data_IF_250128499279
#
_entry.id   IF_250128499279
#
_cell.length_a   1.000
_cell.length_b   1.000
_cell.length_c   1.000
_cell.angle_alpha   90.00
_cell.angle_beta   90.00
_cell.angle_gamma   90.00
#
_symmetry.space_group_name_H-M   'P 1'
#
loop_
_entity.id
_entity.type
_entity.pdbx_description
1 polymer ?
#
# COMPACT_ATOMS: atom_id res chain seq x y z
N UNK A 1 -27.55 -41.07 8.26
CA UNK A 1 -26.23 -39.86 7.50
C UNK A 1 -26.71 -39.12 7.28
N UNK A 2 -27.20 -38.27 7.66
CA UNK A 2 -27.98 -36.80 7.30
C UNK A 2 -27.69 -35.94 8.27
N UNK A 3 -26.91 -36.48 9.66
CA UNK A 3 -26.25 -35.03 11.03
C UNK A 3 -25.26 -35.10 10.38
N UNK A 4 -24.38 -35.84 9.61
CA UNK A 4 -22.69 -34.97 10.02
C UNK A 4 -21.92 -33.96 8.71
N UNK A 5 -23.57 -33.79 7.47
CA UNK A 5 -23.18 -33.16 6.33
C UNK A 5 -23.80 -31.55 6.94
N UNK A 6 -24.64 -31.33 7.64
CA UNK A 6 -25.08 -30.18 8.49
C UNK A 6 -24.35 -29.57 9.67
N UNK A 7 -23.04 -30.15 10.32
CA UNK A 7 -22.33 -29.76 11.23
C UNK A 7 -21.03 -29.40 10.33
N UNK A 8 -20.57 -30.77 9.36
CA UNK A 8 -19.55 -30.26 8.94
C UNK A 8 -19.63 -28.74 7.60
N UNK A 9 -20.76 -28.55 7.12
CA UNK A 9 -21.82 -27.28 6.69
C UNK A 9 -20.92 -26.03 7.63
N UNK A 10 -21.87 -26.41 8.69
CA UNK A 10 -22.30 -25.35 9.67
C UNK A 10 -20.25 -24.98 10.52
N UNK A 11 -19.44 -25.76 10.36
CA UNK A 11 -17.81 -25.55 10.92
C UNK A 11 -17.18 -25.10 9.58
N UNK A 12 -17.52 -25.18 8.17
CA UNK A 12 -16.72 -24.56 7.12
C UNK A 12 -17.16 -23.43 6.89
N UNK A 13 -18.60 -22.37 7.49
CA UNK A 13 -19.12 -21.41 7.57
C UNK A 13 -18.30 -20.95 8.55
N UNK A 14 -18.35 -20.98 9.53
CA UNK A 14 -17.68 -20.54 10.91
C UNK A 14 -15.77 -20.37 10.27
N UNK A 15 -15.44 -21.35 9.30
CA UNK A 15 -14.05 -21.00 9.28
C UNK A 15 -14.33 -19.55 8.10
N UNK A 16 -14.75 -19.86 7.69
CA UNK A 16 -15.25 -19.01 6.26
C UNK A 16 -15.06 -17.40 6.97
N UNK A 17 -16.52 -17.66 7.92
CA UNK A 17 -16.79 -16.10 8.57
C UNK A 17 -15.34 -15.64 9.42
N UNK A 18 -14.76 -16.31 9.91
CA UNK A 18 -13.55 -15.98 10.42
C UNK A 18 -12.10 -15.66 9.82
N UNK A 19 -12.07 -16.63 8.57
CA UNK A 19 -11.39 -16.33 7.33
C UNK A 19 -11.61 -14.72 7.27
N UNK A 20 -13.03 -14.57 6.85
CA UNK A 20 -13.47 -13.05 6.50
C UNK A 20 -13.19 -11.79 7.24
N UNK A 21 -13.03 -12.35 8.60
CA UNK A 21 -13.46 -11.12 9.68
C UNK A 21 -11.48 -10.88 10.17
N UNK A 22 -11.20 -11.61 10.86
CA UNK A 22 -9.65 -11.96 11.19
C UNK A 22 -8.42 -11.12 10.61
N UNK A 23 -8.84 -10.64 9.58
CA UNK A 23 -7.92 -9.62 8.30
C UNK A 23 -7.91 -8.53 8.84
N UNK A 24 -9.33 -7.68 9.18
CA UNK A 24 -9.73 -6.33 9.36
C UNK A 24 -9.41 -6.56 10.95
N UNK A 25 -9.44 -7.11 11.99
CA UNK A 25 -9.06 -7.11 13.52
C UNK A 25 -7.35 -6.93 13.42
N UNK A 26 -6.73 -7.29 12.94
CA UNK A 26 -5.19 -7.02 12.76
C UNK A 26 -5.10 -5.99 12.47
N UNK A 27 -5.65 -5.24 11.42
CA UNK A 27 -5.34 -4.09 10.61
C UNK A 27 -5.73 -3.02 12.06
N UNK A 28 -6.70 -3.15 12.10
CA UNK A 28 -6.83 -2.30 13.70
C UNK A 28 -6.09 -2.21 14.68
N UNK A 29 -5.23 -2.98 14.79
CA UNK A 29 -4.40 -3.08 15.91
C UNK A 29 -3.17 -2.38 15.39
N UNK A 30 -2.73 -2.91 14.28
CA UNK A 30 -1.25 -2.32 13.48
C UNK A 30 -1.61 -1.44 13.34
N UNK A 31 -2.61 -0.91 12.58
CA UNK A 31 -3.21 0.15 11.79
C UNK A 31 -2.93 0.27 10.48
N UNK A 32 -2.44 -0.58 9.93
CA UNK A 32 -1.70 -0.79 8.75
C UNK A 32 -2.80 -1.86 8.14
N UNK A 33 -3.04 -1.25 6.44
CA UNK A 33 -4.04 -1.74 5.66
C UNK A 33 -3.15 -2.24 4.81
N UNK A 34 -3.37 -3.29 4.77
CA UNK A 34 -2.76 -4.64 3.92
C UNK A 34 -3.64 -5.04 2.50
N UNK A 35 -4.48 -4.07 2.89
CA UNK A 35 -5.26 -4.42 1.23
C UNK A 35 -4.53 -3.07 0.80
N UNK A 36 -4.41 -2.18 1.03
CA UNK A 36 -3.18 -0.95 0.13
C UNK A 36 -2.17 -1.23 0.30
N UNK A 37 -1.57 -2.27 1.24
CA UNK A 37 -0.38 -2.36 0.46
C UNK A 37 -0.24 -3.57 -0.74
N UNK A 38 -1.17 -4.71 -0.47
CA UNK A 38 -1.16 -5.18 -1.34
C UNK A 38 -1.76 -4.80 -2.97
N UNK A 39 -2.42 -3.89 -3.05
CA UNK A 39 -2.35 -3.01 -4.09
C UNK A 39 -1.18 -1.96 -4.52
N UNK A 40 -0.46 -1.66 -3.99
CA UNK A 40 0.79 -0.87 -4.49
C UNK A 40 1.72 -1.85 -4.75
N UNK A 41 2.00 -3.13 -3.99
CA UNK A 41 2.89 -4.37 -4.41
C UNK A 41 2.37 -4.86 -6.02
N UNK A 42 1.21 -4.59 -6.40
CA UNK A 42 0.79 -4.26 -8.10
C UNK A 42 1.14 -3.20 -8.77
N UNK A 43 1.92 -2.47 -8.09
CA UNK A 43 2.16 -1.36 -9.30
C UNK A 43 3.69 -1.20 -9.65
N UNK A 44 3.79 -1.21 -10.89
CA UNK A 44 5.23 -1.04 -11.70
C UNK A 44 5.40 -0.16 -12.42
N UNK A 45 6.88 -0.04 -12.41
CA UNK A 45 7.27 1.02 -13.23
C UNK A 45 6.96 1.04 -14.60
N UNK A 46 6.40 2.83 -14.92
CA UNK A 46 5.65 2.86 -16.11
C UNK A 46 4.12 2.78 -16.15
N UNK A 47 3.54 2.49 -14.56
CA UNK A 47 2.14 2.41 -14.26
C UNK A 47 1.80 4.32 -14.47
N UNK A 48 0.46 4.67 -15.36
CA UNK A 48 0.37 5.79 -15.38
C UNK A 48 -0.35 6.63 -14.20
N UNK A 49 -0.22 7.69 -13.94
CA UNK A 49 -0.61 8.24 -12.43
C UNK A 49 -1.75 8.36 -12.17
N UNK A 50 -3.04 8.37 -13.59
CA UNK A 50 -4.07 8.23 -13.06
C UNK A 50 -5.03 6.50 -12.80
N UNK A 51 -4.35 5.61 -12.94
CA UNK A 51 -4.42 4.35 -12.83
C UNK A 51 -4.21 4.09 -11.22
N UNK A 52 -2.86 4.84 -11.07
CA UNK A 52 -2.58 4.82 -9.37
C UNK A 52 -3.52 5.38 -8.45
N UNK A 53 -4.08 6.57 -9.20
CA UNK A 53 -4.78 7.20 -8.17
C UNK A 53 -6.35 6.68 -7.86
N UNK A 54 -6.81 6.08 -9.18
CA UNK A 54 -8.21 5.37 -9.08
C UNK A 54 -7.39 3.80 -8.00
N UNK A 55 -6.40 3.74 -8.43
CA UNK A 55 -6.34 2.09 -7.17
C UNK A 55 -6.06 2.79 -5.75
N UNK A 56 -5.11 3.53 -5.47
CA UNK A 56 -5.00 4.11 -4.18
C UNK A 56 -5.60 5.40 -3.42
N UNK A 57 -6.62 5.95 -4.29
CA UNK A 57 -7.06 7.49 -3.67
C UNK A 57 -6.27 8.26 -3.75
N UNK A 58 -6.64 9.15 -3.16
CA UNK A 58 -5.67 10.77 -3.26
C UNK A 58 -4.55 10.83 -2.00
N UNK A 59 -4.03 10.84 -2.55
CA UNK A 59 -2.56 10.99 -1.84
C UNK A 59 -2.72 11.71 -0.48
N UNK A 60 -2.08 11.75 0.60
CA UNK A 60 -1.52 12.78 1.98
C UNK A 60 -0.79 14.02 1.26
N UNK A 61 0.09 14.09 0.41
CA UNK A 61 1.10 15.27 0.27
C UNK A 61 1.52 15.22 -1.10
N UNK A 62 1.54 16.24 -1.91
CA UNK A 62 2.27 16.23 -3.06
C UNK A 62 3.92 17.05 -2.72
N UNK A 63 4.73 16.91 -3.47
CA UNK A 63 6.17 17.72 -3.56
C UNK A 63 6.72 17.22 -4.98
N UNK A 64 7.82 18.33 -4.94
CA UNK A 64 8.56 18.37 -5.85
C UNK A 64 10.11 17.33 -5.65
N UNK A 65 10.31 17.03 -4.36
CA UNK A 65 11.02 16.00 -3.62
C UNK A 65 11.02 15.09 -3.28
N UNK A 66 11.52 14.18 -3.11
CA UNK A 66 11.38 12.60 -2.00
C UNK A 66 10.45 13.36 -0.90
N UNK A 67 9.37 13.14 -0.58
CA UNK A 67 8.24 13.35 0.85
C UNK A 67 8.35 12.02 1.65
N UNK A 68 9.11 11.59 1.84
CA UNK A 68 9.10 10.18 3.08
C UNK A 68 9.42 11.18 4.36
N UNK A 69 8.93 10.51 5.34
CA UNK A 69 8.68 11.39 6.58
C UNK A 69 9.87 12.00 7.42
N UNK A 70 10.99 11.09 7.21
CA UNK A 70 11.99 11.58 7.12
C UNK A 70 13.37 10.58 6.56
N UNK A 71 14.71 11.23 6.51
CA UNK A 71 15.74 11.06 5.27
C UNK A 71 16.61 10.33 6.14
N UNK A 72 16.69 9.84 7.81
CA UNK A 72 17.38 9.19 8.73
C UNK A 72 16.82 8.10 8.43
N UNK A 73 17.74 7.09 8.07
CA UNK A 73 17.18 5.38 7.94
C UNK A 73 16.56 5.22 6.61
N UNK A 74 16.35 6.61 5.61
CA UNK A 74 16.06 5.75 4.55
C UNK A 74 16.64 5.98 4.06
N UNK A 75 17.97 7.00 3.83
CA UNK A 75 19.69 7.28 2.81
C UNK A 75 19.20 6.44 1.47
N UNK A 76 19.02 5.12 1.63
CA UNK A 76 18.60 4.86 0.11
C UNK A 76 17.87 5.19 -0.85
N UNK A 77 16.01 4.92 -0.21
CA UNK A 77 15.27 5.26 -0.32
C UNK A 77 15.26 7.10 -1.21
N UNK A 78 16.22 7.44 -0.77
CA UNK A 78 16.33 9.16 -0.65
C UNK A 78 17.01 8.99 -1.58
N UNK A 79 18.54 8.43 -1.78
CA UNK A 79 19.26 8.69 -2.88
C UNK A 79 19.05 8.04 -4.08
N UNK A 80 17.69 6.88 -4.35
CA UNK A 80 17.20 6.23 -5.35
C UNK A 80 16.01 7.25 -6.04
N UNK A 81 15.54 8.09 -4.91
CA UNK A 81 14.55 9.20 -5.66
C UNK A 81 15.57 10.33 -6.29
N UNK A 82 16.76 10.74 -5.98
CA UNK A 82 17.41 11.41 -6.21
C UNK A 82 18.26 11.16 -7.93
N UNK A 83 18.21 9.61 -7.60
CA UNK A 83 18.87 9.22 -8.96
C UNK A 83 17.77 8.93 -10.13
N UNK A 84 16.45 8.95 -10.10
CA UNK A 84 15.41 8.92 -10.79
C UNK A 84 14.83 10.09 -11.60
N UNK A 85 13.97 9.94 -12.66
CA UNK A 85 13.91 10.79 -13.81
C UNK A 85 12.51 11.93 -12.60
N UNK A 86 12.11 10.89 -11.43
CA UNK A 86 10.95 12.06 -10.98
C UNK A 86 10.92 13.30 -10.78
N UNK A 87 9.69 14.11 -11.47
CA UNK A 87 9.46 15.57 -11.24
C UNK A 87 8.65 15.87 -9.95
N UNK A 88 7.78 15.05 -9.66
CA UNK A 88 6.76 14.69 -8.74
C UNK A 88 6.54 13.53 -8.03
N UNK A 89 6.17 13.88 -6.66
CA UNK A 89 6.67 12.88 -5.73
C UNK A 89 4.77 13.06 -5.02
N UNK A 90 4.03 12.09 -4.66
CA UNK A 90 3.39 12.00 -3.81
C UNK A 90 3.19 10.86 -2.94
N UNK A 91 2.40 11.80 -1.39
CA UNK A 91 3.06 10.28 -0.43
C UNK A 91 1.76 9.93 0.23
N UNK A 92 1.34 8.42 -0.21
CA UNK A 92 0.27 7.73 0.69
C UNK A 92 0.56 7.40 2.14
N UNK A 93 -0.28 7.29 3.23
CA UNK A 93 -0.04 7.25 4.46
C UNK A 93 -1.18 5.39 4.48
N UNK A 94 -0.58 4.40 5.04
CA UNK A 94 -0.52 3.27 5.35
C UNK A 94 -0.68 2.72 6.74
N UNK A 95 -1.52 3.38 7.43
CA UNK A 95 -1.86 3.46 8.91
C UNK A 95 -1.15 4.65 9.53
N UNK A 96 -0.54 4.23 10.67
CA UNK A 96 0.19 5.36 11.61
C UNK A 96 1.45 5.44 10.99
N UNK A 97 2.27 4.54 10.97
CA UNK A 97 3.85 4.49 10.76
C UNK A 97 4.23 4.46 9.54
N UNK A 98 3.38 4.01 8.48
CA UNK A 98 3.71 3.15 7.08
C UNK A 98 3.36 4.28 6.66
N UNK A 99 4.32 4.07 5.06
CA UNK A 99 4.18 5.44 4.11
C UNK A 99 4.84 5.22 2.70
N UNK A 100 4.48 5.49 1.48
CA UNK A 100 4.35 4.76 0.54
C UNK A 100 4.83 6.58 -0.23
N UNK A 101 5.61 6.31 -1.14
CA UNK A 101 6.12 7.62 -1.72
C UNK A 101 6.05 7.23 -3.32
N UNK A 102 5.37 7.57 -4.42
CA UNK A 102 5.52 7.73 -5.67
C UNK A 102 6.23 8.66 -6.50
N UNK A 103 6.79 8.63 -7.07
CA UNK A 103 7.12 9.71 -7.66
C UNK A 103 7.25 9.28 -9.81
N UNK A 104 7.13 10.77 -10.12
CA UNK A 104 6.00 10.59 -11.53
C UNK A 104 7.23 11.32 -12.47
N UNK A 105 7.47 10.43 -13.95
CA UNK A 105 8.22 11.63 -14.85
C UNK A 105 6.81 12.16 -14.96
N UNK A 106 7.44 13.67 -16.76
CA UNK A 106 7.11 14.44 -17.31
C UNK A 106 5.59 13.58 -18.48
N UNK A 107 6.19 12.47 -18.29
CA UNK A 107 5.07 11.27 -19.07
C UNK A 107 3.83 11.18 -17.94
N UNK A 108 3.83 11.89 -16.48
CA UNK A 108 2.76 10.82 -15.90
C UNK A 108 3.09 9.64 -15.20
N UNK A 109 4.09 9.00 -15.85
CA UNK A 109 4.40 7.49 -15.18
C UNK A 109 5.17 7.68 -14.11
N UNK A 110 4.56 6.28 -13.41
CA UNK A 110 5.64 5.86 -12.26
C UNK A 110 7.08 5.89 -12.28
N UNK A 111 8.18 6.79 -11.93
CA UNK A 111 9.20 5.80 -12.17
C UNK A 111 10.00 5.74 -11.07
N UNK A 112 9.55 5.87 -9.75
CA UNK A 112 9.78 5.07 -8.40
C UNK A 112 8.96 4.92 -7.53
N UNK A 113 8.88 3.85 -6.70
CA UNK A 113 7.78 3.27 -5.25
C UNK A 113 9.12 3.20 -4.30
N UNK A 114 8.97 4.05 -3.43
CA UNK A 114 9.51 4.19 -2.14
C UNK A 114 8.78 3.78 -1.16
N UNK A 115 9.17 3.05 -0.01
CA UNK A 115 8.72 2.71 1.11
C UNK A 115 9.02 3.27 2.24
N UNK A 116 8.65 3.44 3.90
CA UNK A 116 9.32 4.17 4.48
C UNK A 116 8.09 3.88 5.89
N UNK A 117 8.91 3.43 6.59
CA UNK A 117 7.91 3.73 8.03
C UNK A 117 8.89 4.40 9.20
N UNK A 118 8.43 5.09 10.16
CA UNK A 118 8.50 6.01 11.33
C UNK A 118 8.58 5.47 12.52
#
# INVERSE_FOLDING_TARGET
MQFGMKTMLAVLFVIALLLAVLPRGCDLVTHFDRGLHRRVQWLEVGTPRSEIFALLGEPLKTDVECCLPQKSGFENEFARAAKSRAGTYFLWRNGVNWYYCIGFDEDDKMVVLLEGSS
#
